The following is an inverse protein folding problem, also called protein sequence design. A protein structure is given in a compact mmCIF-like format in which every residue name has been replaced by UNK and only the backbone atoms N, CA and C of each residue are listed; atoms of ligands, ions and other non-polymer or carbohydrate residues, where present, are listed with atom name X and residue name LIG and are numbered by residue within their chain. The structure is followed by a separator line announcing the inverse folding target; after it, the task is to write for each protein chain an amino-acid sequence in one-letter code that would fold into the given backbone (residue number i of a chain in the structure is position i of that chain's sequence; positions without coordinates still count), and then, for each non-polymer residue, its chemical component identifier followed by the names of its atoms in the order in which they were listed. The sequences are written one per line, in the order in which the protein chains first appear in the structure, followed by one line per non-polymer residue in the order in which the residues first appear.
data_IF_373465529650
#
_entry.id   IF_373465529650
#
_cell.length_a   1.000
_cell.length_b   1.000
_cell.length_c   1.000
_cell.angle_alpha   90.00
_cell.angle_beta   90.00
_cell.angle_gamma   90.00
#
_symmetry.space_group_name_H-M   'P 1'
#
loop_
_entity.id
_entity.type
_entity.pdbx_description
1 polymer ?
#
# COMPACT_ATOMS: atom_id res chain seq x y z
N UNK A 1 18.64 23.07 10.03
CA UNK A 1 17.39 22.59 9.42
C UNK A 1 17.77 21.96 7.88
N UNK A 2 16.75 21.28 7.34
CA UNK A 2 17.18 20.11 6.22
C UNK A 2 17.00 20.50 5.20
N UNK A 3 18.10 20.10 4.32
CA UNK A 3 18.46 20.82 3.21
C UNK A 3 17.28 20.90 2.10
N UNK A 4 15.96 20.64 2.62
CA UNK A 4 14.22 20.54 1.36
C UNK A 4 13.86 21.39 2.28
N UNK A 5 14.26 22.05 3.36
CA UNK A 5 13.62 23.31 3.80
C UNK A 5 13.95 24.47 3.54
N UNK A 6 15.61 24.63 2.80
CA UNK A 6 15.84 25.41 2.17
C UNK A 6 14.95 26.12 0.58
N UNK A 7 14.41 25.14 -0.01
CA UNK A 7 13.80 25.31 -0.81
C UNK A 7 12.25 25.90 -0.57
N UNK A 8 11.30 25.82 0.88
CA UNK A 8 10.44 26.04 1.29
C UNK A 8 10.32 27.79 1.58
N UNK A 9 12.12 28.61 1.66
CA UNK A 9 12.47 29.37 2.15
C UNK A 9 12.73 30.39 1.35
N UNK A 10 12.82 30.07 0.07
CA UNK A 10 13.30 30.81 -1.15
C UNK A 10 11.99 30.55 -1.97
N UNK A 11 10.87 30.03 -1.65
CA UNK A 11 9.78 29.87 -2.85
C UNK A 11 8.94 31.35 -2.42
N UNK A 12 8.75 32.32 -3.30
CA UNK A 12 7.78 33.45 -3.59
C UNK A 12 5.85 32.42 -4.10
N UNK A 13 5.31 33.22 -3.79
CA UNK A 13 3.89 32.95 -3.67
C UNK A 13 2.79 32.38 -5.15
N UNK A 14 4.37 32.41 -6.26
CA UNK A 14 4.26 31.06 -7.95
C UNK A 14 5.10 29.74 -7.48
N UNK A 15 5.39 29.35 -6.73
CA UNK A 15 6.26 28.20 -6.43
C UNK A 15 5.11 26.66 -6.23
N UNK A 16 5.53 26.06 -6.95
CA UNK A 16 4.64 25.00 -6.62
C UNK A 16 4.61 24.01 -5.90
N UNK A 17 2.88 23.58 -4.96
CA UNK A 17 2.60 22.92 -4.70
C UNK A 17 3.74 22.01 -4.04
N UNK A 18 4.02 21.60 -2.77
CA UNK A 18 4.97 20.61 -2.00
C UNK A 18 4.37 19.78 -1.79
N UNK A 19 4.74 18.59 -1.99
CA UNK A 19 4.00 17.36 -1.44
C UNK A 19 5.11 16.74 -0.96
N UNK A 20 4.63 16.41 0.24
CA UNK A 20 5.26 15.90 1.80
C UNK A 20 4.75 14.43 1.80
N UNK A 21 5.48 13.09 1.22
CA UNK A 21 5.25 12.12 1.23
C UNK A 21 5.40 10.92 2.17
N UNK A 22 4.71 10.23 3.05
CA UNK A 22 4.51 9.31 4.02
C UNK A 22 5.36 10.46 5.27
N UNK A 23 4.32 11.40 5.80
CA UNK A 23 4.42 12.49 7.15
C UNK A 23 4.93 11.75 8.39
N UNK A 24 4.30 10.40 8.38
CA UNK A 24 4.27 9.94 9.24
C UNK A 24 6.29 9.34 9.63
N UNK A 25 6.99 9.43 8.58
CA UNK A 25 8.07 9.71 9.07
C UNK A 25 9.18 10.61 8.92
N UNK A 26 9.09 11.55 9.20
CA UNK A 26 9.48 12.96 9.82
C UNK A 26 9.67 12.69 10.92
N UNK A 27 11.55 12.91 11.59
CA UNK A 27 11.28 13.01 12.48
C UNK A 27 10.59 14.36 14.07
N UNK A 28 10.38 14.42 14.66
CA UNK A 28 9.75 15.72 15.51
C UNK A 28 10.44 16.82 15.43
N UNK A 29 11.66 16.49 14.89
CA UNK A 29 12.52 18.46 15.09
C UNK A 29 12.21 18.71 13.42
N UNK A 30 11.81 17.97 12.50
CA UNK A 30 11.80 17.94 10.97
C UNK A 30 10.43 19.02 11.17
N UNK A 31 9.19 18.28 11.52
CA UNK A 31 7.67 18.60 11.83
C UNK A 31 7.97 19.88 12.25
N UNK A 32 8.64 20.55 13.52
CA UNK A 32 9.00 21.57 13.91
C UNK A 32 9.35 22.38 13.41
N UNK A 33 10.23 22.64 12.26
CA UNK A 33 11.11 23.68 11.80
C UNK A 33 9.78 23.87 10.48
N UNK A 34 8.94 23.03 9.79
CA UNK A 34 8.35 22.50 8.85
C UNK A 34 6.94 23.65 9.67
N UNK A 35 6.94 23.63 10.95
CA UNK A 35 5.94 24.22 11.11
C UNK A 35 6.09 25.35 11.53
N UNK A 36 7.24 25.75 11.89
CA UNK A 36 7.73 27.47 11.90
C UNK A 36 7.98 28.04 10.88
N UNK A 37 8.37 27.56 9.43
CA UNK A 37 8.42 27.75 8.36
C UNK A 37 6.76 27.69 7.71
N UNK A 38 5.86 27.51 7.71
CA UNK A 38 4.48 27.66 7.37
C UNK A 38 3.29 28.86 8.40
N UNK A 39 4.30 28.88 9.40
CA UNK A 39 3.95 30.29 10.33
C UNK A 39 4.50 31.63 9.58
N UNK A 40 5.70 31.17 9.18
CA UNK A 40 6.19 32.50 8.49
C UNK A 40 5.82 32.65 6.86
N UNK A 41 4.92 31.64 6.40
CA UNK A 41 4.76 32.00 5.23
C UNK A 41 3.54 30.68 5.09
N UNK A 42 2.12 31.66 5.35
CA UNK A 42 0.81 30.48 5.02
C UNK A 42 0.81 30.65 3.91
N UNK A 43 0.72 31.09 2.85
CA UNK A 43 0.68 31.18 1.13
C UNK A 43 1.52 29.97 0.52
N UNK A 44 2.09 29.13 0.97
CA UNK A 44 2.89 27.94 0.64
C UNK A 44 1.85 26.86 0.10
N UNK A 45 1.40 26.17 -0.88
CA UNK A 45 0.60 25.22 -0.72
C UNK A 45 1.06 24.00 -0.30
N UNK A 46 0.54 23.11 0.34
CA UNK A 46 1.47 22.12 0.96
C UNK A 46 0.50 21.21 0.92
N UNK A 47 1.15 20.07 0.25
CA UNK A 47 -0.18 18.66 0.18
C UNK A 47 0.86 17.61 0.76
N UNK A 48 0.54 16.76 1.95
CA UNK A 48 0.91 15.58 2.48
C UNK A 48 0.43 14.10 2.34
N UNK A 49 0.97 13.35 2.32
CA UNK A 49 0.42 11.71 2.42
C UNK A 49 0.46 11.39 4.17
N UNK A 50 -0.26 10.29 4.38
CA UNK A 50 -0.07 10.40 5.54
C UNK A 50 -0.96 8.61 5.47
N UNK A 51 -0.23 7.85 5.95
CA UNK A 51 -0.81 5.90 6.46
C UNK A 51 -1.80 6.51 7.58
N UNK A 52 -2.72 6.04 7.73
CA UNK A 52 -4.43 6.27 8.39
C UNK A 52 -3.58 5.07 9.53
N UNK A 53 -3.73 5.50 11.18
CA UNK A 53 -3.00 4.65 12.01
C UNK A 53 -1.44 4.63 12.20
N UNK A 54 -0.92 5.16 11.12
CA UNK A 54 0.51 4.93 12.00
C UNK A 54 1.22 6.21 13.30
N UNK A 55 1.98 5.76 14.14
CA UNK A 55 1.99 6.22 15.02
C UNK A 55 2.43 7.80 14.64
N UNK A 56 1.89 8.56 15.46
CA UNK A 56 2.49 10.26 15.40
C UNK A 56 2.41 10.57 16.57
N UNK A 57 3.93 11.25 16.77
CA UNK A 57 4.26 12.17 17.50
C UNK A 57 3.63 13.93 17.63
N UNK A 58 3.53 14.26 18.85
CA UNK A 58 3.04 15.94 19.05
C UNK A 58 3.43 16.92 17.85
N UNK A 59 4.37 17.09 17.36
CA UNK A 59 4.15 18.15 16.35
C UNK A 59 3.94 17.18 14.72
N UNK A 60 3.79 15.92 14.51
CA UNK A 60 3.42 15.38 13.30
C UNK A 60 1.54 15.40 13.75
N UNK A 61 1.26 15.55 14.83
CA UNK A 61 -0.76 15.39 15.78
C UNK A 61 -0.24 16.74 15.13
N UNK A 62 -0.04 17.71 15.60
CA UNK A 62 -0.27 19.35 15.26
C UNK A 62 -0.68 19.62 13.65
N UNK A 63 0.25 19.08 12.75
CA UNK A 63 0.64 19.34 11.63
C UNK A 63 -0.43 19.13 10.88
N UNK A 64 -0.86 17.51 11.37
CA UNK A 64 -2.13 16.78 10.75
C UNK A 64 -3.90 17.16 10.95
N UNK A 65 -3.54 18.14 12.29
CA UNK A 65 -4.36 18.83 12.44
C UNK A 65 -4.55 20.30 11.46
N UNK A 66 -3.89 20.94 11.62
CA UNK A 66 -3.98 22.13 10.81
C UNK A 66 -4.18 21.84 9.15
N UNK A 67 -3.57 20.36 8.66
CA UNK A 67 -4.24 19.86 7.69
C UNK A 67 -5.52 19.27 6.82
N UNK A 68 -5.99 19.00 8.38
CA UNK A 68 -7.10 18.18 8.29
C UNK A 68 -8.45 18.40 7.68
N UNK A 69 -8.54 20.33 7.41
CA UNK A 69 -9.76 20.61 7.43
C UNK A 69 -10.06 20.69 5.62
N UNK A 70 -8.99 20.30 4.95
CA UNK A 70 -9.39 19.95 3.66
C UNK A 70 -8.07 18.33 3.12
N UNK A 71 -8.64 17.79 4.05
CA UNK A 71 -8.05 15.89 4.12
C UNK A 71 -9.42 15.23 2.97
N UNK A 72 -8.67 14.31 2.13
CA UNK A 72 -9.27 13.75 1.57
C UNK A 72 -8.41 11.77 1.80
N UNK A 73 -9.10 11.24 2.38
CA UNK A 73 -8.85 9.40 2.89
C UNK A 73 -9.16 8.61 1.04
N UNK A 74 -7.98 8.27 1.12
CA UNK A 74 -7.64 7.04 -0.06
C UNK A 74 -8.35 5.69 0.24
N UNK A 75 -9.53 5.49 -0.11
CA UNK A 75 -10.45 3.74 0.07
C UNK A 75 -8.93 3.43 -0.02
N UNK A 76 -9.02 1.93 0.49
CA UNK A 76 -8.48 0.76 0.07
C UNK A 76 -9.07 0.03 -1.12
N UNK A 77 -8.13 -0.41 -2.27
CA UNK A 77 -8.54 -1.52 -3.11
C UNK A 77 -9.87 -1.95 -3.11
N UNK A 78 -10.05 -2.86 -2.28
CA UNK A 78 -11.13 -3.67 -1.83
C UNK A 78 -12.57 -2.94 -1.85
N UNK A 79 -12.39 -1.71 -1.62
CA UNK A 79 -13.26 -0.13 -1.45
C UNK A 79 -13.65 -0.03 -2.53
N UNK A 80 -12.78 -0.21 -4.14
CA UNK A 80 -13.22 0.06 -4.71
C UNK A 80 -12.80 -0.57 -5.96
N UNK A 81 -12.77 -1.83 -6.17
CA UNK A 81 -13.10 -2.71 -7.30
C UNK A 81 -13.03 -2.28 -8.86
N UNK A 82 -14.13 -1.36 -8.14
CA UNK A 82 -14.93 -1.13 -9.91
C UNK A 82 -13.33 -0.13 -10.96
N UNK A 83 -12.62 0.45 -9.96
CA UNK A 83 -11.12 1.17 -10.52
C UNK A 83 -10.10 0.13 -11.26
N UNK A 84 -10.44 -0.75 -10.55
CA UNK A 84 -9.55 -2.08 -11.32
C UNK A 84 -9.47 -1.69 -12.82
N UNK A 85 -10.02 -2.27 -13.52
CA UNK A 85 -10.52 -2.48 -14.97
C UNK A 85 -9.41 -0.82 -15.50
N UNK A 86 -9.74 0.43 -14.32
CA UNK A 86 -8.89 1.12 -15.12
C UNK A 86 -7.46 1.84 -14.68
N UNK A 87 -7.31 0.89 -13.49
CA UNK A 87 -5.80 0.52 -13.13
C UNK A 87 -4.84 -0.55 -13.52
N UNK A 88 -5.58 -1.43 -14.24
CA UNK A 88 -4.77 -2.56 -15.20
C UNK A 88 -4.39 -1.84 -16.23
N UNK A 89 -5.09 -0.87 -16.82
CA UNK A 89 -4.67 -0.03 -18.03
C UNK A 89 -3.79 0.64 -17.96
N UNK A 90 -3.59 1.61 -16.73
CA UNK A 90 -2.40 2.09 -16.44
C UNK A 90 -1.21 1.54 -15.89
N UNK A 91 -1.56 0.32 -15.32
CA UNK A 91 -0.45 -0.24 -14.34
C UNK A 91 0.63 -1.17 -15.34
N UNK A 92 -0.13 -1.42 -16.63
CA UNK A 92 1.12 -1.89 -17.65
C UNK A 92 1.72 -0.92 -17.87
N UNK A 93 3.26 -1.03 -17.22
CA UNK A 93 4.24 0.06 -17.84
C UNK A 93 4.36 0.67 -19.47
N UNK A 94 4.40 1.69 -20.03
CA UNK A 94 4.45 1.87 -21.27
C UNK A 94 5.38 -0.16 -21.84
N UNK A 95 4.93 -0.43 -22.59
CA UNK A 95 4.66 -1.02 -23.28
C UNK A 95 6.36 -1.08 -23.83
N UNK A 96 7.15 -2.24 -23.97
CA UNK A 96 8.47 -2.27 -24.20
C UNK A 96 8.02 -2.22 -25.85
N UNK A 97 9.58 -1.24 -26.50
CA UNK A 97 9.16 -1.39 -28.35
C UNK A 97 8.48 -3.15 -28.72
N UNK A 98 7.21 -2.71 -29.05
CA UNK A 98 6.94 -4.02 -30.04
C UNK A 98 5.96 -5.33 -28.95
N UNK A 99 5.51 -4.53 -27.84
CA UNK A 99 4.81 -5.65 -26.94
C UNK A 99 3.57 -4.62 -26.75
N UNK A 100 2.26 -5.61 -27.37
CA UNK A 100 0.87 -4.64 -27.11
C UNK A 100 0.78 -4.81 -25.69
N UNK A 101 -0.31 -3.69 -24.90
CA UNK A 101 -0.75 -3.91 -23.79
C UNK A 101 -1.37 -5.32 -23.37
N UNK A 102 -1.37 -5.83 -21.91
CA UNK A 102 -2.04 -6.64 -21.66
C UNK A 102 -3.96 -6.40 -21.67
N UNK A 103 -4.14 -7.11 -22.31
CA UNK A 103 -5.58 -7.54 -22.46
C UNK A 103 -5.50 -8.62 -21.29
N UNK A 104 -7.15 -8.51 -20.77
CA UNK A 104 -7.65 -9.99 -19.72
C UNK A 104 -8.99 -10.60 -20.04
N UNK A 105 -8.67 -11.78 -19.73
CA UNK A 105 -10.29 -12.58 -19.61
C UNK A 105 -11.21 -11.98 -19.22
N UNK A 106 -12.44 -12.10 -19.14
CA UNK A 106 -13.52 -11.86 -18.04
C UNK A 106 -13.34 -12.78 -16.52
N UNK A 107 -12.65 -14.00 -16.87
CA UNK A 107 -12.89 -14.96 -16.00
C UNK A 107 -11.29 -14.09 -14.98
N UNK A 108 -10.43 -14.03 -15.38
CA UNK A 108 -8.80 -13.16 -14.94
C UNK A 108 -9.57 -11.80 -14.47
N UNK A 109 -10.39 -11.23 -15.05
CA UNK A 109 -10.76 -9.57 -14.50
C UNK A 109 -11.46 -10.02 -13.03
N UNK A 110 -12.49 -10.86 -13.07
CA UNK A 110 -13.63 -11.24 -12.20
C UNK A 110 -12.72 -11.76 -10.76
N UNK A 111 -11.47 -12.70 -11.49
CA UNK A 111 -10.67 -13.32 -10.08
C UNK A 111 -9.84 -11.84 -9.42
N UNK A 112 -9.67 -10.48 -9.95
CA UNK A 112 -8.87 -9.41 -9.46
C UNK A 112 -10.00 -8.85 -8.63
N UNK A 113 -10.88 -9.03 -9.34
CA UNK A 113 -12.10 -7.62 -8.70
C UNK A 113 -12.58 -8.58 -6.82
N UNK A 114 -12.28 -9.95 -7.04
CA UNK A 114 -12.71 -10.80 -5.91
C UNK A 114 -11.98 -10.81 -4.81
N UNK A 115 -10.27 -9.83 -4.92
CA UNK A 115 -9.27 -10.24 -4.22
C UNK A 115 -9.33 -8.95 -3.49
N UNK A 116 -8.98 -9.30 -1.73
CA UNK A 116 -8.90 -8.36 -1.33
C UNK A 116 -7.99 -7.42 -1.27
N UNK A 117 -6.71 -7.31 -2.31
CA UNK A 117 -5.77 -6.90 -2.05
C UNK A 117 -5.34 -6.35 -0.74
N UNK A 118 -4.77 -7.00 0.11
CA UNK A 118 -3.67 -6.37 1.44
C UNK A 118 -3.34 -5.56 0.96
N UNK A 119 -1.91 -5.59 0.05
CA UNK A 119 -1.00 -4.71 -0.62
C UNK A 119 -1.66 -3.54 -1.63
N UNK A 120 -2.88 -3.38 -1.69
CA UNK A 120 -3.95 -2.12 -2.04
C UNK A 120 -3.14 -2.24 -4.16
N UNK A 121 -2.91 -1.14 -4.58
CA UNK A 121 -2.72 -0.79 -5.82
C UNK A 121 -1.15 -1.32 -5.83
N UNK A 122 0.04 -1.61 -4.94
CA UNK A 122 1.49 -1.71 -5.16
C UNK A 122 1.11 -3.92 -5.23
N UNK A 123 -0.07 -4.19 -4.90
CA UNK A 123 0.14 -5.66 -4.93
C UNK A 123 -0.75 -5.94 -5.99
N UNK A 124 -1.40 -5.29 -7.10
CA UNK A 124 -1.73 -5.14 -8.17
C UNK A 124 -0.78 -5.12 -9.19
N UNK A 125 -0.11 -3.75 -9.05
CA UNK A 125 1.02 -3.50 -9.86
C UNK A 125 1.93 -4.52 -10.24
N UNK A 126 2.11 -5.47 -8.46
CA UNK A 126 3.26 -6.18 -8.61
C UNK A 126 2.32 -7.43 -9.51
N UNK A 127 1.08 -7.78 -9.52
CA UNK A 127 1.09 -8.68 -9.98
C UNK A 127 0.64 -8.87 -12.11
N UNK A 128 0.39 -7.61 -12.14
CA UNK A 128 -0.13 -7.10 -13.31
C UNK A 128 1.67 -7.41 -13.87
N UNK A 129 2.86 -6.71 -13.54
CA UNK A 129 4.05 -6.53 -13.94
C UNK A 129 4.69 -8.75 -13.56
N UNK A 130 4.53 -9.35 -12.38
CA UNK A 130 4.79 -10.83 -12.92
C UNK A 130 4.25 -11.36 -14.22
N UNK A 131 2.99 -11.18 -14.64
CA UNK A 131 2.00 -11.86 -15.33
C UNK A 131 2.42 -11.33 -16.96
N UNK A 132 2.89 -9.63 -16.89
CA UNK A 132 4.00 -9.40 -18.02
C UNK A 132 5.11 -9.85 -18.06
N UNK A 133 5.54 -10.28 -17.36
CA UNK A 133 7.27 -10.73 -17.33
C UNK A 133 6.92 -11.97 -17.83
N UNK A 134 5.86 -13.39 -17.43
CA UNK A 134 5.77 -14.25 -17.23
C UNK A 134 5.49 -14.74 -18.72
N UNK A 135 4.62 -14.14 -19.01
CA UNK A 135 3.99 -14.47 -20.39
C UNK A 135 4.58 -14.65 -21.86
N UNK A 136 4.55 -15.82 -22.50
CA UNK A 136 4.76 -15.48 -24.09
C UNK A 136 3.67 -16.05 -25.31
N UNK A 137 2.85 -15.77 -24.48
CA UNK A 137 1.48 -16.10 -25.39
C UNK A 137 0.80 -14.71 -25.92
N UNK A 138 0.41 -15.18 -26.96
CA UNK A 138 -0.29 -13.64 -27.44
C UNK A 138 -1.82 -13.30 -26.89
N UNK A 139 -2.23 -12.61 -27.00
CA UNK A 139 -3.97 -12.35 -26.39
C UNK A 139 -4.37 -12.27 -25.09
N UNK A 140 -5.87 -12.30 -24.23
CA UNK A 140 -5.85 -12.48 -23.19
C UNK A 140 -5.33 -12.98 -22.14
N UNK A 141 -5.22 -12.44 -21.19
CA UNK A 141 -4.67 -12.78 -19.96
C UNK A 141 -5.64 -13.87 -19.42
N UNK A 142 -5.43 -14.86 -18.70
CA UNK A 142 -6.42 -15.80 -18.31
C UNK A 142 -6.08 -16.11 -17.28
N UNK A 143 -6.88 -16.88 -16.09
CA UNK A 143 -7.32 -17.07 -14.94
C UNK A 143 -5.70 -17.97 -14.55
N UNK A 144 -5.50 -18.77 -15.34
CA UNK A 144 -5.00 -19.94 -14.92
C UNK A 144 -2.98 -19.05 -14.73
N UNK A 145 -3.23 -17.96 -15.34
CA UNK A 145 -1.66 -16.99 -15.33
C UNK A 145 -1.75 -16.13 -14.47
N UNK A 146 -2.69 -16.13 -13.72
CA UNK A 146 -2.19 -15.48 -12.55
C UNK A 146 -1.77 -15.41 -11.16
N UNK A 147 -1.11 -15.50 -10.25
CA UNK A 147 -0.69 -16.04 -9.24
C UNK A 147 -1.80 -17.12 -8.52
N UNK A 148 -1.03 -17.86 -7.67
CA UNK A 148 -2.14 -19.29 -7.30
C UNK A 148 -3.40 -18.76 -6.34
N UNK A 149 -3.28 -17.26 -5.41
CA UNK A 149 -3.68 -16.23 -4.74
C UNK A 149 -4.58 -16.44 -5.21
N UNK A 150 -4.80 -15.73 -7.02
CA UNK A 150 -5.95 -15.24 -7.53
C UNK A 150 -6.67 -16.21 -8.38
N UNK A 151 -5.90 -17.29 -8.64
CA UNK A 151 -6.46 -18.53 -9.22
C UNK A 151 -7.99 -19.50 -8.59
N UNK A 152 -8.01 -19.85 -7.06
CA UNK A 152 -8.48 -20.26 -6.24
C UNK A 152 -9.21 -19.05 -5.65
N UNK A 153 -10.73 -19.04 -5.75
CA UNK A 153 -12.05 -18.48 -5.19
C UNK A 153 -11.72 -18.37 -3.90
N UNK A 154 -11.81 -17.48 -2.70
CA UNK A 154 -11.23 -17.55 -1.58
C UNK A 154 -12.10 -18.31 -0.49
N UNK A 155 -13.66 -18.35 -0.93
CA UNK A 155 -14.67 -19.74 -0.31
C UNK A 155 -13.47 -20.64 -0.61
N UNK A 156 -13.33 -21.31 -1.34
CA UNK A 156 -12.70 -22.78 -2.13
C UNK A 156 -11.15 -22.97 -1.61
N UNK A 157 -10.33 -21.76 -1.28
CA UNK A 157 -8.85 -21.52 -0.84
C UNK A 157 -8.50 -22.85 0.41
N UNK A 158 -8.35 -23.72 0.31
CA UNK A 158 -7.54 -25.14 1.04
C UNK A 158 -6.30 -24.37 0.69
N UNK A 159 -5.82 -24.12 2.10
CA UNK A 159 -4.40 -23.67 2.52
C UNK A 159 -3.16 -24.99 2.20
N UNK A 160 -2.29 -24.49 1.72
CA UNK A 160 -0.99 -25.36 0.66
C UNK A 160 -0.55 -26.25 2.36
N UNK A 161 -0.02 -27.31 2.39
CA UNK A 161 0.41 -27.88 3.60
C UNK A 161 1.64 -26.75 4.20
N UNK A 162 2.20 -26.27 3.56
CA UNK A 162 3.31 -24.98 3.81
C UNK A 162 2.46 -23.80 4.50
N UNK A 163 1.11 -23.51 3.83
CA UNK A 163 0.77 -21.95 4.32
C UNK A 163 -0.18 -22.80 5.44
N UNK A 164 -0.20 -23.98 5.57
CA UNK A 164 -0.75 -24.66 6.67
C UNK A 164 0.12 -24.59 8.24
N UNK A 165 1.47 -25.13 7.89
CA UNK A 165 2.30 -24.88 8.72
C UNK A 165 2.51 -23.56 9.42
N UNK A 166 2.67 -22.52 8.09
CA UNK A 166 2.85 -21.19 8.68
C UNK A 166 1.55 -20.65 9.36
N UNK A 167 0.75 -20.81 9.03
CA UNK A 167 -0.80 -20.18 10.36
C UNK A 167 -0.83 -21.07 11.38
N UNK A 168 -0.75 -22.23 11.67
CA UNK A 168 -0.09 -23.07 12.69
C UNK A 168 1.17 -22.06 13.78
N UNK A 169 2.32 -22.00 13.08
CA UNK A 169 3.08 -20.92 13.74
C UNK A 169 2.51 -19.75 13.87
N UNK A 170 1.91 -18.89 13.14
CA UNK A 170 1.55 -17.53 13.11
C UNK A 170 0.72 -17.47 14.50
N UNK A 171 -0.29 -18.65 14.80
CA UNK A 171 -1.20 -18.72 15.77
C UNK A 171 -0.83 -19.20 16.99
N UNK A 172 0.29 -20.08 17.29
CA UNK A 172 1.12 -20.18 18.24
C UNK A 172 1.66 -19.14 18.70
N UNK A 173 2.71 -18.12 17.92
CA UNK A 173 3.47 -17.04 18.31
C UNK A 173 2.47 -16.07 18.97
N UNK A 174 1.18 -15.70 18.43
CA UNK A 174 0.22 -14.95 18.90
C UNK A 174 -0.06 -15.23 20.16
N UNK A 175 -0.43 -16.60 20.51
CA UNK A 175 -0.80 -16.81 21.61
C UNK A 175 0.27 -17.17 22.88
N UNK A 176 1.22 -17.26 22.68
CA UNK A 176 2.38 -17.15 23.62
C UNK A 176 2.91 -15.76 23.99
N UNK A 177 2.60 -14.99 22.92
CA UNK A 177 2.50 -13.43 23.57
C UNK A 177 1.54 -12.66 23.39
N UNK A 178 0.25 -13.48 23.70
CA UNK A 178 -0.68 -12.64 24.30
C UNK A 178 -1.51 -11.78 23.09
N UNK A 179 -1.80 -12.23 22.08
CA UNK A 179 -2.00 -11.64 20.70
C UNK A 179 -1.34 -10.17 20.31
N UNK A 180 0.27 -9.97 21.59
CA UNK A 180 1.16 -8.87 20.84
C UNK A 180 1.55 -9.39 19.54
N UNK A 181 1.07 -8.72 17.95
CA UNK A 181 1.72 -8.96 16.71
C UNK A 181 3.14 -8.38 16.58
N UNK A 182 3.56 -7.41 17.65
CA UNK A 182 4.69 -7.10 17.65
C UNK A 182 6.15 -8.13 17.64
N UNK A 183 5.90 -8.51 18.92
CA UNK A 183 6.53 -9.71 19.80
C UNK A 183 5.83 -10.82 18.56
N UNK A 184 5.19 -11.57 18.41
CA UNK A 184 4.78 -12.39 17.95
C UNK A 184 5.67 -12.45 16.58
N UNK A 185 5.73 -11.20 15.67
CA UNK A 185 6.59 -11.39 14.64
C UNK A 185 8.17 -11.60 14.72
N UNK A 186 8.65 -10.46 15.36
CA UNK A 186 10.04 -10.71 16.17
C UNK A 186 10.47 -12.41 16.51
N UNK A 187 9.64 -13.01 17.32
CA UNK A 187 9.76 -14.27 17.61
C UNK A 187 9.78 -15.12 16.43
N UNK A 188 9.02 -15.40 15.51
CA UNK A 188 8.96 -15.72 14.12
C UNK A 188 10.51 -15.68 13.07
N UNK A 189 10.75 -14.59 13.52
CA UNK A 189 11.84 -13.87 12.76
C UNK A 189 11.37 -13.09 11.32
N UNK A 190 10.30 -12.80 11.46
CA UNK A 190 9.42 -12.16 10.08
C UNK A 190 9.27 -10.53 10.71
N UNK A 191 9.72 -9.94 9.57
CA UNK A 191 9.16 -8.34 9.55
C UNK A 191 7.69 -8.41 9.85
N UNK A 192 7.22 -7.31 11.00
CA UNK A 192 6.34 -6.70 11.18
C UNK A 192 5.46 -6.95 10.04
N UNK A 193 5.48 -6.13 8.70
CA UNK A 193 4.29 -5.81 7.68
C UNK A 193 4.41 -7.01 6.65
N UNK A 194 5.59 -8.75 6.86
CA UNK A 194 5.13 -9.79 6.33
C UNK A 194 4.36 -10.32 7.30
N UNK A 195 4.29 -10.36 9.03
CA UNK A 195 3.01 -10.98 9.74
C UNK A 195 1.51 -10.33 9.21
N UNK A 196 1.62 -9.05 9.16
CA UNK A 196 0.28 -9.15 8.61
C UNK A 196 -0.27 -8.89 7.45
N UNK A 197 0.81 -9.05 6.57
CA UNK A 197 0.12 -9.65 5.17
C UNK A 197 -0.18 -11.15 5.12
N UNK A 198 0.43 -12.32 6.15
CA UNK A 198 -0.41 -13.61 6.32
C UNK A 198 -1.08 -13.53 7.01
N UNK A 199 -1.27 -12.79 7.93
CA UNK A 199 -2.89 -12.25 9.04
C UNK A 199 -4.25 -12.21 8.28
N UNK A 200 -4.00 -11.10 7.50
CA UNK A 200 -5.07 -11.02 6.64
C UNK A 200 -5.31 -11.76 5.01
N UNK A 201 -4.24 -12.16 4.43
CA UNK A 201 -3.95 -13.68 3.36
C UNK A 201 -4.83 -15.13 4.03
N UNK A 202 -5.00 -15.36 5.69
CA UNK A 202 -5.22 -16.58 6.09
C UNK A 202 -6.59 -15.73 6.61
N UNK A 203 -6.90 -14.57 6.52
CA UNK A 203 -8.43 -14.59 7.25
C UNK A 203 -8.15 -14.39 8.61
N UNK A 204 -7.31 -13.91 9.37
CA UNK A 204 -7.12 -14.32 10.88
C UNK A 204 -7.24 -12.67 11.45
N UNK A 205 -7.21 -12.12 10.55
CA UNK A 205 -7.30 -10.43 10.97
C UNK A 205 -8.96 -10.09 11.39
N UNK A 206 -9.11 -10.57 12.57
CA UNK A 206 -10.46 -10.48 13.08
C UNK A 206 -9.97 -10.13 14.40
N UNK A 207 -9.72 -8.53 14.88
CA UNK A 207 -9.69 -7.81 16.25
C UNK A 207 -8.90 -6.66 15.97
#
# INVERSE_FOLDING_TARGET
MPSWCRALAEGDGGAPPLLLRHAERLGQSDVAALLSLLEERPAVPLVATHTPGAPTGPCLSRLLDILAARSVTLPPLRERVEDIPALLAGLVRRPSPGRPPLTWSLDARRALEQHTWPGNVTELAHVVREVAERRRATGPVRREELPYGLRVPPATRRLSGIERAERTAILEALRRHGDNKVRAAESLGIGRATLYRKLRAYGMDQA
#
